data_IF_461143615383
#
_entry.id   IF_461143615383
#
_cell.length_a   1.000
_cell.length_b   1.000
_cell.length_c   1.000
_cell.angle_alpha   90.00
_cell.angle_beta   90.00
_cell.angle_gamma   90.00
#
_symmetry.space_group_name_H-M   'P 1'
#
loop_
_entity.id
_entity.type
_entity.pdbx_description
1 polymer ?
#
# COMPACT_ATOMS: atom_id res chain seq x y z
N UNK A 1 5.97 25.72 8.93
CA UNK A 1 5.36 24.94 8.04
C UNK A 1 3.58 25.01 8.30
N UNK A 2 2.71 25.73 7.70
CA UNK A 2 1.10 25.37 8.52
C UNK A 2 0.85 24.57 7.36
N UNK A 3 -0.60 23.71 7.77
CA UNK A 3 -0.79 22.42 6.92
C UNK A 3 -1.26 22.92 5.24
N UNK A 4 -1.36 24.53 5.03
CA UNK A 4 -1.41 24.65 3.64
C UNK A 4 -0.17 24.53 3.33
N UNK A 5 0.86 25.10 3.49
CA UNK A 5 2.23 24.91 2.85
C UNK A 5 2.92 23.75 2.77
N UNK A 6 2.49 22.51 3.82
CA UNK A 6 2.93 21.37 3.67
C UNK A 6 2.27 20.59 2.43
N UNK A 7 0.67 21.33 2.18
CA UNK A 7 0.47 20.46 1.16
C UNK A 7 0.72 20.90 -0.35
N UNK A 8 0.91 22.52 -0.84
CA UNK A 8 1.70 23.14 -1.55
C UNK A 8 2.64 22.88 -1.88
N UNK A 9 3.75 22.43 -0.76
CA UNK A 9 5.12 21.78 -1.02
C UNK A 9 5.05 20.45 -1.16
N UNK A 10 4.03 19.42 -1.23
CA UNK A 10 4.24 17.89 -1.41
C UNK A 10 3.37 18.06 -2.69
N UNK A 11 2.27 18.92 -3.62
CA UNK A 11 2.37 18.96 -4.71
C UNK A 11 2.62 19.19 -5.49
N UNK A 12 3.93 20.78 -5.35
CA UNK A 12 5.56 20.90 -6.15
C UNK A 12 6.17 19.54 -6.37
N UNK A 13 6.28 18.48 -5.24
CA UNK A 13 7.50 17.53 -4.94
C UNK A 13 7.08 16.70 -6.38
N UNK A 14 5.56 16.00 -6.45
CA UNK A 14 4.95 15.08 -7.03
C UNK A 14 5.17 15.41 -8.32
N UNK A 15 4.93 16.79 -8.95
CA UNK A 15 5.00 17.71 -10.18
C UNK A 15 6.01 17.47 -10.96
N UNK A 16 7.47 17.59 -9.80
CA UNK A 16 9.08 17.52 -10.67
C UNK A 16 9.28 16.15 -10.50
N UNK A 17 8.30 14.99 -9.93
CA UNK A 17 8.63 13.84 -10.15
C UNK A 17 8.47 13.24 -11.62
N UNK A 18 9.67 12.68 -12.42
CA UNK A 18 8.96 11.62 -13.29
C UNK A 18 8.14 10.67 -13.65
N UNK A 19 7.71 9.86 -14.57
CA UNK A 19 6.98 9.08 -14.28
C UNK A 19 7.07 7.37 -13.96
N UNK A 20 8.53 7.86 -14.21
CA UNK A 20 9.35 6.54 -13.56
C UNK A 20 9.73 6.57 -11.33
N UNK A 21 9.73 7.52 -11.34
CA UNK A 21 9.69 8.08 -10.22
C UNK A 21 8.26 7.96 -9.39
N UNK A 22 7.08 7.79 -10.16
CA UNK A 22 6.02 7.54 -9.67
C UNK A 22 5.49 6.43 -9.33
N UNK A 23 6.06 6.07 -10.45
CA UNK A 23 5.62 4.57 -10.56
C UNK A 23 6.38 3.49 -9.06
N UNK A 24 7.35 3.85 -9.07
CA UNK A 24 8.44 3.79 -8.26
C UNK A 24 7.48 3.51 -6.55
N UNK A 25 7.58 5.02 -6.93
CA UNK A 25 6.86 5.31 -5.24
C UNK A 25 5.23 3.95 -5.16
N UNK A 26 4.46 4.24 -5.81
CA UNK A 26 3.44 3.16 -6.19
C UNK A 26 3.58 1.87 -5.93
N UNK A 27 4.52 1.44 -6.52
CA UNK A 27 5.24 0.09 -6.42
C UNK A 27 5.59 -0.41 -4.89
N UNK A 28 6.33 0.14 -4.25
CA UNK A 28 6.82 0.56 -2.69
C UNK A 28 5.18 0.33 -1.76
N UNK A 29 3.93 1.31 -2.14
CA UNK A 29 3.19 1.59 -1.31
C UNK A 29 2.22 0.44 -1.50
N UNK A 30 2.54 -0.15 -2.96
CA UNK A 30 1.81 -1.22 -3.13
C UNK A 30 2.08 -2.68 -1.89
N UNK A 31 3.34 -2.46 -2.03
CA UNK A 31 4.21 -3.77 -1.29
C UNK A 31 4.00 -3.69 0.15
N UNK A 32 4.05 -2.75 0.68
CA UNK A 32 3.73 -1.46 2.08
C UNK A 32 2.53 -2.08 2.53
N UNK A 33 1.49 -2.08 1.86
CA UNK A 33 0.15 -2.14 2.00
C UNK A 33 -0.19 -3.61 2.36
N UNK A 34 0.38 -4.51 1.28
CA UNK A 34 0.44 -5.95 1.51
C UNK A 34 0.91 -6.54 2.53
N UNK A 35 2.13 -5.75 3.10
CA UNK A 35 3.11 -7.11 4.69
C UNK A 35 1.88 -6.01 5.38
N UNK A 36 1.25 -4.82 5.28
CA UNK A 36 -0.02 -4.49 6.69
C UNK A 36 -0.87 -5.29 6.77
N UNK A 37 -1.54 -5.51 5.19
CA UNK A 37 -2.20 -6.49 5.48
C UNK A 37 -2.26 -8.26 5.76
N UNK A 38 -1.07 -8.94 5.90
CA UNK A 38 -0.29 -9.99 5.99
C UNK A 38 -0.50 -9.58 7.46
N UNK A 39 0.56 -9.05 8.27
CA UNK A 39 0.51 -8.96 9.98
C UNK A 39 -1.02 -8.59 10.10
N UNK A 40 -2.20 -7.80 9.06
CA UNK A 40 -3.83 -7.91 10.19
C UNK A 40 -4.37 -9.65 9.93
N UNK A 41 -3.85 -9.99 8.86
CA UNK A 41 -4.48 -11.54 8.47
C UNK A 41 -3.95 -12.85 9.55
N UNK A 42 -2.05 -12.57 10.44
CA UNK A 42 -1.68 -13.33 11.00
C UNK A 42 -2.14 -13.03 12.14
N UNK A 43 -2.35 -11.88 12.77
CA UNK A 43 -3.36 -11.87 14.05
C UNK A 43 -4.70 -11.95 13.88
N UNK A 44 -5.61 -12.18 12.81
CA UNK A 44 -7.02 -12.49 12.78
C UNK A 44 -6.88 -14.24 12.80
N UNK A 45 -5.96 -14.99 12.06
CA UNK A 45 -5.61 -16.47 11.78
C UNK A 45 -3.82 -16.69 12.29
N UNK A 46 -4.11 -16.93 13.96
CA UNK A 46 -2.77 -16.81 14.13
C UNK A 46 -1.74 -18.69 13.56
N UNK A 47 -2.38 -19.59 13.37
CA UNK A 47 -2.65 -20.56 13.09
C UNK A 47 -1.92 -20.85 11.43
N UNK A 48 -2.65 -19.42 10.87
CA UNK A 48 -2.40 -19.77 9.31
C UNK A 48 -0.84 -19.92 9.10
N UNK A 49 -0.31 -21.08 8.10
CA UNK A 49 0.75 -20.94 7.43
C UNK A 49 0.73 -19.85 6.47
N UNK A 50 2.13 -19.61 6.13
CA UNK A 50 2.70 -18.39 5.15
C UNK A 50 1.89 -18.16 4.11
N UNK A 51 1.68 -19.72 3.18
CA UNK A 51 0.93 -20.14 2.22
C UNK A 51 -0.81 -19.49 2.58
N UNK A 52 -1.50 -19.95 3.53
CA UNK A 52 -2.99 -19.31 3.60
C UNK A 52 -2.74 -17.96 4.29
N UNK A 53 -2.11 -17.35 4.94
CA UNK A 53 -1.74 -15.99 4.61
C UNK A 53 -1.80 -15.27 3.53
N UNK A 54 -0.80 -15.85 2.37
CA UNK A 54 -0.45 -15.34 1.11
C UNK A 54 -2.05 -15.65 -0.20
N UNK A 55 -2.99 -16.46 0.24
CA UNK A 55 -4.43 -16.71 -0.32
C UNK A 55 -5.49 -15.94 0.30
N UNK A 56 -5.36 -15.59 1.46
CA UNK A 56 -6.06 -14.54 2.28
C UNK A 56 -5.66 -13.49 1.78
N UNK A 57 -4.94 -12.89 1.71
CA UNK A 57 -4.26 -11.79 0.68
C UNK A 57 -4.88 -11.29 -0.61
N UNK A 58 -4.81 -12.89 -1.35
CA UNK A 58 -4.76 -12.27 -2.78
C UNK A 58 -6.54 -12.15 -2.60
N UNK A 59 -7.12 -13.05 -1.88
CA UNK A 59 -8.84 -12.99 -2.05
C UNK A 59 -9.04 -11.16 -1.81
N UNK A 60 -8.73 -10.78 -0.80
CA UNK A 60 -8.98 -9.37 0.07
C UNK A 60 -8.70 -8.60 -1.21
N UNK A 61 -7.26 -8.80 -2.04
CA UNK A 61 -7.24 -7.54 -3.23
C UNK A 61 -8.02 -7.83 -4.08
N UNK A 62 -8.98 -8.79 -4.83
CA UNK A 62 -9.78 -9.50 -5.46
C UNK A 62 -11.22 -8.76 -5.59
N UNK A 63 -11.64 -8.46 -4.06
CA UNK A 63 -12.06 -7.91 -3.49
C UNK A 63 -11.83 -5.82 -3.84
N UNK A 64 -11.13 -5.61 -3.51
CA UNK A 64 -10.89 -4.10 -4.07
C UNK A 64 -10.43 -3.83 -5.58
N UNK A 65 -10.16 -4.54 -6.32
CA UNK A 65 -10.12 -4.38 -7.42
C UNK A 65 -11.62 -4.18 -8.18
N UNK A 66 -12.75 -4.58 -7.41
CA UNK A 66 -13.97 -5.25 -8.06
C UNK A 66 -14.96 -3.92 -7.46
N UNK A 67 -14.22 -3.21 -6.44
CA UNK A 67 -15.29 -2.14 -5.67
C UNK A 67 -14.92 -0.89 -6.67
#
# INVERSE_FOLDING_TARGET
>A
MSPREAIEFQIQAYRQMTGEERLAIALRMHDLSCDVAREGIRRQYPGASEAQVNELLRARLQLAVRS
#
